data_IF_100896738601
#
_entry.id   IF_100896738601
#
_cell.length_a   1.000
_cell.length_b   1.000
_cell.length_c   1.000
_cell.angle_alpha   90.00
_cell.angle_beta   90.00
_cell.angle_gamma   90.00
#
_symmetry.space_group_name_H-M   'P 1'
#
loop_
_entity.id
_entity.type
_entity.pdbx_description
1 polymer ?
2 non-polymer ?
3 non-polymer ?
4 water ?
#
# COMPACT_ATOMS: atom_id res chain seq x y z
N UNK A 29 -4.04 1.82 30.36
CA UNK A 29 -2.96 2.77 30.06
C UNK A 29 -2.69 2.84 28.56
N UNK A 30 -1.91 3.84 28.15
CA UNK A 30 -1.57 4.03 26.76
C UNK A 30 -0.39 3.15 26.32
N UNK A 31 -0.54 2.39 25.23
CA UNK A 31 0.60 1.59 24.76
C UNK A 31 1.71 2.43 24.15
N UNK A 32 2.94 1.91 24.17
CA UNK A 32 4.06 2.59 23.49
C UNK A 32 3.70 2.91 22.04
N UNK A 33 4.11 4.11 21.61
CA UNK A 33 4.01 4.48 20.24
C UNK A 33 5.22 5.34 19.90
N UNK A 34 5.63 5.35 18.62
CA UNK A 34 6.82 6.11 18.18
C UNK A 34 6.55 7.62 18.28
N UNK A 35 7.57 8.35 18.73
CA UNK A 35 7.44 9.77 18.98
C UNK A 35 8.19 10.59 17.93
N UNK A 36 9.06 9.91 17.19
CA UNK A 36 9.82 10.52 16.10
C UNK A 36 10.07 9.45 15.05
N UNK A 37 10.48 9.86 13.85
CA UNK A 37 10.58 8.94 12.73
C UNK A 37 11.58 7.82 12.99
N UNK A 38 12.65 8.08 13.74
CA UNK A 38 13.64 7.01 13.97
C UNK A 38 13.08 5.96 14.93
N UNK A 39 12.01 6.28 15.65
CA UNK A 39 11.46 5.28 16.57
C UNK A 39 10.83 4.11 15.83
N UNK A 40 10.61 4.27 14.52
CA UNK A 40 10.05 3.17 13.75
C UNK A 40 11.05 2.01 13.66
N UNK A 41 12.32 2.28 13.99
CA UNK A 41 13.33 1.22 14.14
C UNK A 41 12.90 0.16 15.15
N UNK A 42 12.11 0.57 16.14
CA UNK A 42 11.74 -0.33 17.25
C UNK A 42 10.46 -1.09 17.04
N UNK A 43 9.71 -0.74 15.99
CA UNK A 43 8.50 -1.47 15.72
C UNK A 43 8.40 -1.99 14.30
N UNK A 44 9.27 -1.49 13.43
CA UNK A 44 9.28 -1.96 12.04
C UNK A 44 9.81 -3.39 11.93
N UNK A 45 10.58 -3.83 12.92
CA UNK A 45 11.03 -5.22 12.92
C UNK A 45 10.17 -6.18 13.73
N UNK A 46 9.13 -5.66 14.40
CA UNK A 46 8.24 -6.51 15.20
C UNK A 46 7.41 -7.35 14.24
N UNK A 47 8.05 -8.03 13.30
CA UNK A 47 7.32 -8.78 12.31
C UNK A 47 6.68 -10.04 12.87
N UNK A 48 5.36 -10.10 12.71
CA UNK A 48 4.53 -11.25 13.07
C UNK A 48 4.66 -12.43 12.12
N UNK A 49 4.85 -12.13 10.84
CA UNK A 49 4.98 -13.14 9.79
C UNK A 49 6.04 -12.62 8.81
N UNK A 50 7.23 -13.21 8.94
CA UNK A 50 8.39 -12.84 8.15
C UNK A 50 8.21 -13.09 6.65
N UNK A 51 8.90 -12.28 5.86
CA UNK A 51 8.81 -12.30 4.41
C UNK A 51 9.11 -13.61 3.73
N UNK A 52 10.02 -14.38 4.30
CA UNK A 52 10.34 -15.69 3.75
C UNK A 52 9.44 -16.84 4.24
N UNK A 53 8.51 -16.55 5.15
CA UNK A 53 7.62 -17.59 5.66
C UNK A 53 6.41 -17.71 4.73
N UNK A 54 6.54 -18.45 3.64
CA UNK A 54 5.43 -18.53 2.68
C UNK A 54 4.19 -19.34 3.07
N UNK A 55 3.05 -18.87 2.57
CA UNK A 55 1.77 -19.53 2.77
C UNK A 55 1.79 -20.85 2.02
N UNK A 56 1.08 -21.85 2.52
CA UNK A 56 1.13 -23.18 1.90
C UNK A 56 0.68 -23.13 0.45
N UNK A 57 -0.19 -22.17 0.13
CA UNK A 57 -0.70 -22.06 -1.22
C UNK A 57 0.06 -21.04 -2.07
N UNK A 58 1.15 -20.50 -1.54
CA UNK A 58 1.99 -19.55 -2.28
C UNK A 58 2.61 -20.24 -3.51
N UNK A 59 2.62 -19.55 -4.66
CA UNK A 59 3.20 -20.18 -5.86
C UNK A 59 4.67 -20.53 -5.71
N UNK A 60 5.38 -19.84 -4.83
CA UNK A 60 6.79 -20.14 -4.61
C UNK A 60 7.05 -21.11 -3.48
N UNK A 61 6.01 -21.72 -2.91
CA UNK A 61 6.14 -22.55 -1.70
C UNK A 61 7.15 -23.68 -1.81
N UNK A 62 7.22 -24.31 -2.97
CA UNK A 62 8.17 -25.40 -3.20
C UNK A 62 9.41 -24.98 -3.99
N UNK A 63 9.59 -23.69 -4.17
CA UNK A 63 10.72 -23.19 -4.95
C UNK A 63 11.84 -22.71 -4.03
N UNK A 64 12.86 -23.54 -3.83
CA UNK A 64 13.94 -23.20 -2.90
C UNK A 64 14.74 -21.96 -3.32
N UNK A 65 14.98 -21.81 -4.62
CA UNK A 65 15.67 -20.62 -5.09
C UNK A 65 14.89 -19.33 -4.75
N UNK A 66 13.57 -19.38 -4.93
CA UNK A 66 12.72 -18.23 -4.61
C UNK A 66 12.69 -18.00 -3.09
N UNK A 67 12.63 -19.07 -2.32
CA UNK A 67 12.70 -18.95 -0.86
C UNK A 67 13.99 -18.26 -0.42
N UNK A 68 15.11 -18.63 -1.05
CA UNK A 68 16.39 -18.02 -0.70
C UNK A 68 16.40 -16.55 -1.07
N UNK A 69 15.85 -16.24 -2.23
CA UNK A 69 15.68 -14.86 -2.68
C UNK A 69 14.82 -14.05 -1.71
N UNK A 70 13.72 -14.64 -1.23
CA UNK A 70 12.87 -13.93 -0.28
C UNK A 70 13.58 -13.71 1.04
N UNK A 71 14.42 -14.64 1.46
CA UNK A 71 15.21 -14.45 2.68
C UNK A 71 16.20 -13.29 2.53
N UNK A 72 16.79 -13.18 1.35
CA UNK A 72 17.66 -12.05 1.00
C UNK A 72 16.92 -10.71 1.19
N UNK A 73 15.73 -10.58 0.60
CA UNK A 73 14.96 -9.33 0.74
C UNK A 73 14.57 -9.05 2.21
N UNK A 74 14.19 -10.11 2.93
CA UNK A 74 13.74 -9.96 4.32
C UNK A 74 14.89 -9.46 5.18
N UNK A 75 16.07 -10.00 4.92
CA UNK A 75 17.27 -9.59 5.66
C UNK A 75 17.65 -8.14 5.34
N UNK A 76 17.51 -7.70 4.08
CA UNK A 76 17.77 -6.29 3.78
C UNK A 76 16.91 -5.36 4.64
N UNK A 77 15.63 -5.71 4.74
CA UNK A 77 14.69 -4.92 5.51
C UNK A 77 14.97 -4.96 7.02
N UNK A 78 15.30 -6.14 7.53
CA UNK A 78 15.56 -6.30 8.96
C UNK A 78 16.78 -5.49 9.38
N UNK A 79 17.76 -5.42 8.50
CA UNK A 79 19.00 -4.72 8.80
C UNK A 79 18.94 -3.22 8.56
N UNK A 80 17.87 -2.77 7.92
CA UNK A 80 17.71 -1.36 7.62
C UNK A 80 17.45 -0.55 8.90
N UNK A 81 18.07 0.63 8.97
CA UNK A 81 17.79 1.56 10.10
C UNK A 81 17.47 2.92 9.56
N UNK A 82 16.57 3.65 10.21
CA UNK A 82 16.25 4.98 9.72
C UNK A 82 17.52 5.82 9.56
N UNK A 83 17.60 6.53 8.44
CA UNK A 83 18.78 7.29 8.09
C UNK A 83 19.56 6.63 6.97
N UNK A 84 19.49 5.29 6.91
CA UNK A 84 20.17 4.54 5.86
C UNK A 84 19.57 4.89 4.49
N UNK A 85 20.41 4.91 3.44
CA UNK A 85 19.87 4.77 2.08
C UNK A 85 19.22 3.41 1.92
N UNK A 86 18.07 3.32 1.27
CA UNK A 86 17.48 1.99 1.10
C UNK A 86 18.32 1.17 0.14
N UNK A 87 18.79 -0.03 0.56
CA UNK A 87 19.67 -0.80 -0.32
C UNK A 87 19.09 -0.97 -1.73
N UNK A 88 19.93 -0.73 -2.72
CA UNK A 88 19.54 -0.89 -4.09
C UNK A 88 19.75 -2.34 -4.47
N UNK A 89 18.79 -2.87 -5.22
CA UNK A 89 18.79 -4.29 -5.56
C UNK A 89 18.96 -4.49 -7.04
N UNK A 90 19.83 -5.42 -7.42
CA UNK A 90 19.87 -5.84 -8.81
C UNK A 90 18.82 -6.92 -9.05
N UNK A 91 17.71 -6.54 -9.66
CA UNK A 91 16.66 -7.51 -9.95
C UNK A 91 17.07 -8.43 -11.09
N UNK A 92 16.60 -9.66 -11.02
CA UNK A 92 16.98 -10.67 -12.02
C UNK A 92 16.19 -10.43 -13.29
N UNK A 93 16.64 -11.03 -14.39
CA UNK A 93 15.91 -10.93 -15.66
C UNK A 93 14.46 -11.43 -15.52
N UNK A 94 14.30 -12.55 -14.84
CA UNK A 94 12.98 -13.11 -14.57
C UNK A 94 12.07 -12.14 -13.77
N UNK A 95 12.63 -11.49 -12.75
CA UNK A 95 11.84 -10.53 -11.95
C UNK A 95 11.41 -9.32 -12.79
N UNK A 96 12.31 -8.87 -13.64
CA UNK A 96 12.02 -7.72 -14.47
C UNK A 96 10.97 -8.06 -15.52
N UNK A 97 11.00 -9.29 -16.02
CA UNK A 97 9.99 -9.72 -16.97
C UNK A 97 8.62 -9.77 -16.29
N UNK A 98 8.59 -10.22 -15.04
CA UNK A 98 7.35 -10.30 -14.28
C UNK A 98 6.76 -8.91 -14.09
N UNK A 99 7.61 -7.95 -13.70
CA UNK A 99 7.19 -6.57 -13.53
C UNK A 99 6.65 -6.01 -14.86
N UNK A 100 7.35 -6.27 -15.95
CA UNK A 100 6.95 -5.77 -17.26
C UNK A 100 5.61 -6.28 -17.70
N UNK A 101 5.34 -7.54 -17.40
CA UNK A 101 4.05 -8.12 -17.75
C UNK A 101 2.92 -7.41 -17.03
N UNK A 102 3.13 -7.22 -15.73
CA UNK A 102 2.18 -6.55 -14.85
C UNK A 102 2.01 -5.08 -15.24
N UNK A 103 3.13 -4.42 -15.48
CA UNK A 103 3.16 -3.01 -15.85
C UNK A 103 2.44 -2.73 -17.18
N UNK A 104 2.69 -3.57 -18.18
CA UNK A 104 2.07 -3.34 -19.48
C UNK A 104 0.55 -3.46 -19.46
N UNK A 105 0.07 -4.52 -18.80
CA UNK A 105 -1.37 -4.75 -18.74
C UNK A 105 -2.12 -3.72 -17.89
N UNK A 106 -1.55 -3.35 -16.75
CA UNK A 106 -2.20 -2.34 -15.92
C UNK A 106 -2.24 -0.98 -16.61
N UNK A 107 -1.17 -0.61 -17.31
CA UNK A 107 -1.15 0.71 -17.93
C UNK A 107 -2.16 0.86 -19.07
N UNK A 108 -2.61 -0.25 -19.63
CA UNK A 108 -3.69 -0.19 -20.60
C UNK A 108 -5.01 0.20 -19.95
N UNK A 109 -5.15 -0.11 -18.65
CA UNK A 109 -6.40 0.12 -17.95
C UNK A 109 -6.45 1.46 -17.21
N UNK A 110 -5.30 1.98 -16.77
CA UNK A 110 -5.33 3.20 -15.92
C UNK A 110 -6.06 4.43 -16.52
N UNK A 111 -5.89 4.72 -17.83
CA UNK A 111 -6.60 5.91 -18.32
C UNK A 111 -8.11 5.88 -18.13
N UNK A 112 -8.70 4.70 -18.22
CA UNK A 112 -10.16 4.61 -18.14
C UNK A 112 -10.66 4.22 -16.74
N UNK A 113 -9.75 3.89 -15.83
CA UNK A 113 -10.11 3.39 -14.50
C UNK A 113 -9.61 4.24 -13.34
N UNK A 114 -8.39 4.77 -13.44
CA UNK A 114 -7.74 5.41 -12.32
C UNK A 114 -8.19 6.86 -12.09
N UNK A 115 -8.14 7.31 -10.84
CA UNK A 115 -8.53 8.66 -10.50
C UNK A 115 -7.55 9.66 -11.12
N UNK A 116 -7.96 10.92 -11.20
CA UNK A 116 -7.18 11.92 -11.92
C UNK A 116 -5.83 12.17 -11.23
N UNK A 117 -5.80 12.10 -9.90
CA UNK A 117 -4.56 12.29 -9.17
C UNK A 117 -3.53 11.22 -9.48
N UNK A 118 -4.03 9.99 -9.62
CA UNK A 118 -3.15 8.89 -9.98
C UNK A 118 -2.57 9.13 -11.38
N UNK A 119 -3.42 9.56 -12.31
CA UNK A 119 -2.97 9.70 -13.68
C UNK A 119 -2.02 10.89 -13.83
N UNK A 120 -2.12 11.85 -12.92
CA UNK A 120 -1.29 13.05 -12.96
C UNK A 120 0.12 12.71 -12.48
N UNK A 121 0.20 11.83 -11.50
CA UNK A 121 1.49 11.54 -10.91
C UNK A 121 2.27 10.41 -11.58
N UNK A 122 1.59 9.45 -12.19
CA UNK A 122 2.29 8.34 -12.82
C UNK A 122 3.35 8.76 -13.88
N UNK A 123 3.05 9.74 -14.75
CA UNK A 123 4.10 10.13 -15.71
C UNK A 123 5.33 10.79 -15.07
N UNK A 124 5.13 11.43 -13.92
CA UNK A 124 6.24 12.00 -13.17
C UNK A 124 7.20 10.90 -12.69
N UNK A 125 6.64 9.76 -12.30
CA UNK A 125 7.46 8.61 -11.86
C UNK A 125 8.23 7.95 -13.00
N UNK A 126 7.64 7.93 -14.20
CA UNK A 126 8.36 7.46 -15.37
C UNK A 126 9.53 8.37 -15.65
N UNK A 127 9.32 9.68 -15.47
CA UNK A 127 10.36 10.61 -15.85
C UNK A 127 11.50 10.62 -14.85
N UNK A 128 11.17 10.49 -13.57
CA UNK A 128 12.15 10.73 -12.53
C UNK A 128 12.63 9.49 -11.78
N UNK A 129 11.85 8.41 -11.78
CA UNK A 129 12.16 7.23 -10.99
C UNK A 129 12.32 5.97 -11.84
N UNK A 130 12.36 6.14 -13.15
CA UNK A 130 12.67 5.03 -14.03
C UNK A 130 11.60 3.98 -14.14
N UNK A 131 10.32 4.36 -14.06
CA UNK A 131 9.24 3.41 -14.32
C UNK A 131 9.16 3.12 -15.81
N UNK A 132 9.43 1.89 -16.19
CA UNK A 132 9.51 1.48 -17.60
C UNK A 132 9.19 0.02 -17.58
N UNK A 133 8.74 -0.57 -18.69
CA UNK A 133 8.41 -1.98 -18.56
C UNK A 133 9.66 -2.85 -18.44
N UNK A 134 10.84 -2.34 -18.78
CA UNK A 134 12.04 -3.15 -18.66
C UNK A 134 12.94 -2.71 -17.51
N UNK A 135 12.36 -2.00 -16.56
CA UNK A 135 13.16 -1.56 -15.41
C UNK A 135 12.33 -1.50 -14.15
N UNK A 136 12.74 -2.17 -13.08
CA UNK A 136 12.03 -2.04 -11.79
C UNK A 136 12.62 -0.88 -11.00
N UNK A 137 11.78 0.13 -10.66
CA UNK A 137 12.24 1.30 -9.91
C UNK A 137 12.85 0.90 -8.57
N UNK A 138 13.88 1.60 -8.13
CA UNK A 138 14.43 1.37 -6.79
C UNK A 138 13.67 2.14 -5.72
N UNK A 139 13.45 1.50 -4.57
CA UNK A 139 12.74 2.12 -3.47
C UNK A 139 13.45 3.39 -3.01
N UNK A 140 14.78 3.42 -3.01
CA UNK A 140 15.46 4.66 -2.60
C UNK A 140 15.12 5.83 -3.52
N UNK A 141 15.07 5.59 -4.83
CA UNK A 141 14.73 6.68 -5.76
C UNK A 141 13.30 7.16 -5.55
N UNK A 142 12.38 6.23 -5.34
CA UNK A 142 10.98 6.58 -5.16
C UNK A 142 10.82 7.31 -3.83
N UNK A 143 11.56 6.85 -2.83
CA UNK A 143 11.52 7.54 -1.55
C UNK A 143 11.99 8.99 -1.67
N UNK A 144 13.09 9.22 -2.38
CA UNK A 144 13.58 10.58 -2.58
C UNK A 144 12.57 11.47 -3.33
N UNK A 145 11.91 10.89 -4.33
CA UNK A 145 10.86 11.61 -5.07
C UNK A 145 9.71 12.02 -4.14
N UNK A 146 9.22 11.06 -3.35
CA UNK A 146 8.13 11.35 -2.42
C UNK A 146 8.48 12.37 -1.36
N UNK A 147 9.71 12.33 -0.85
CA UNK A 147 10.14 13.28 0.17
C UNK A 147 10.04 14.71 -0.35
N UNK A 148 10.45 14.89 -1.61
CA UNK A 148 10.38 16.20 -2.26
C UNK A 148 8.94 16.65 -2.51
N UNK A 149 8.06 15.71 -2.87
CA UNK A 149 6.68 16.04 -3.25
C UNK A 149 5.73 16.28 -2.07
N UNK A 150 5.74 15.35 -1.11
CA UNK A 150 4.79 15.40 0.00
C UNK A 150 5.44 15.13 1.34
N UNK A 151 6.74 14.94 1.36
CA UNK A 151 7.36 14.55 2.62
C UNK A 151 7.19 13.08 2.98
N UNK A 152 6.55 12.30 2.11
CA UNK A 152 6.49 10.84 2.37
C UNK A 152 7.82 10.21 2.07
N UNK A 153 8.08 9.10 2.73
CA UNK A 153 9.28 8.31 2.52
C UNK A 153 8.92 6.86 2.65
N UNK A 154 9.83 6.02 2.17
CA UNK A 154 9.67 4.59 2.19
C UNK A 154 10.59 3.92 3.19
N UNK A 155 10.08 2.89 3.86
CA UNK A 155 10.89 2.06 4.71
C UNK A 155 10.69 0.60 4.20
N UNK A 156 11.78 -0.13 3.88
CA UNK A 156 11.57 -1.52 3.46
C UNK A 156 11.11 -2.34 4.67
N UNK A 157 10.20 -3.28 4.46
CA UNK A 157 9.67 -4.04 5.60
C UNK A 157 9.83 -5.52 5.31
N UNK A 158 10.29 -6.28 6.30
CA UNK A 158 10.52 -7.70 6.08
C UNK A 158 9.23 -8.46 5.78
N UNK A 159 8.16 -8.15 6.51
CA UNK A 159 6.90 -8.84 6.29
C UNK A 159 5.77 -8.16 7.05
N UNK A 160 4.75 -8.92 7.41
CA UNK A 160 3.54 -8.40 8.04
C UNK A 160 3.80 -7.88 9.45
N UNK A 161 3.31 -6.66 9.72
CA UNK A 161 3.36 -6.06 11.06
C UNK A 161 1.96 -6.00 11.66
N UNK A 162 1.87 -5.80 12.97
CA UNK A 162 0.55 -5.54 13.56
C UNK A 162 -0.04 -4.28 12.92
N UNK A 163 -1.38 -4.17 12.93
CA UNK A 163 -1.92 -2.95 12.34
C UNK A 163 -1.46 -1.71 13.11
N UNK A 164 -1.28 -1.83 14.42
CA UNK A 164 -0.75 -0.72 15.20
C UNK A 164 0.61 -0.27 14.66
N UNK A 165 1.50 -1.23 14.40
CA UNK A 165 2.84 -0.86 13.97
C UNK A 165 2.88 -0.36 12.53
N UNK A 166 2.11 -1.00 11.66
CA UNK A 166 2.03 -0.58 10.27
C UNK A 166 1.46 0.84 10.17
N UNK A 167 0.32 1.09 10.82
CA UNK A 167 -0.27 2.42 10.73
C UNK A 167 0.59 3.49 11.40
N UNK A 168 1.37 3.13 12.43
CA UNK A 168 2.15 4.13 13.12
C UNK A 168 3.15 4.78 12.17
N UNK A 169 3.60 4.06 11.15
CA UNK A 169 4.53 4.64 10.19
C UNK A 169 3.92 5.85 9.46
N UNK A 170 2.66 5.73 9.11
CA UNK A 170 1.98 6.80 8.39
C UNK A 170 1.95 8.12 9.17
N UNK A 171 1.96 8.05 10.50
CA UNK A 171 2.05 9.26 11.31
C UNK A 171 3.25 10.14 11.02
N UNK A 172 4.33 9.51 10.55
CA UNK A 172 5.55 10.23 10.20
C UNK A 172 5.73 10.30 8.71
N UNK A 173 4.64 9.98 8.02
CA UNK A 173 4.63 9.91 6.54
C UNK A 173 5.64 8.88 6.05
N UNK A 174 5.64 7.73 6.72
CA UNK A 174 6.50 6.64 6.31
C UNK A 174 5.62 5.51 5.85
N UNK A 175 5.87 5.01 4.64
CA UNK A 175 5.14 3.87 4.14
C UNK A 175 6.03 2.64 4.16
N UNK A 176 5.62 1.63 4.92
CA UNK A 176 6.33 0.34 5.02
C UNK A 176 6.07 -0.40 3.71
N UNK A 177 7.15 -0.70 3.00
CA UNK A 177 7.10 -1.14 1.62
C UNK A 177 7.86 -2.46 1.37
N UNK A 178 7.18 -3.48 0.83
CA UNK A 178 7.87 -4.69 0.40
C UNK A 178 8.80 -4.42 -0.80
N UNK A 179 9.90 -5.16 -0.86
CA UNK A 179 10.91 -4.94 -1.88
C UNK A 179 11.07 -6.10 -2.87
N UNK A 180 10.53 -7.26 -2.51
CA UNK A 180 10.60 -8.45 -3.35
C UNK A 180 9.57 -8.41 -4.46
N UNK A 181 9.74 -9.32 -5.41
CA UNK A 181 8.85 -9.45 -6.55
C UNK A 181 8.09 -10.76 -6.45
N UNK A 182 6.83 -10.75 -6.86
CA UNK A 182 6.04 -11.96 -6.90
C UNK A 182 6.70 -13.05 -7.74
N UNK A 183 6.40 -14.31 -7.43
CA UNK A 183 6.91 -15.45 -8.16
C UNK A 183 6.52 -15.37 -9.63
N UNK A 184 7.44 -15.77 -10.51
CA UNK A 184 7.25 -15.58 -11.94
C UNK A 184 6.17 -16.48 -12.55
N UNK A 185 5.84 -17.57 -11.88
CA UNK A 185 4.86 -18.53 -12.38
C UNK A 185 3.45 -17.95 -12.46
N UNK A 186 3.16 -16.95 -11.63
CA UNK A 186 1.83 -16.34 -11.59
C UNK A 186 1.93 -14.84 -11.44
N UNK A 187 2.12 -14.14 -12.57
CA UNK A 187 2.27 -12.68 -12.55
C UNK A 187 1.02 -11.96 -12.03
N UNK A 188 -0.06 -12.72 -11.78
CA UNK A 188 -1.30 -12.15 -11.27
C UNK A 188 -1.66 -12.62 -9.84
N UNK A 189 -0.67 -13.15 -9.11
CA UNK A 189 -0.87 -13.56 -7.72
C UNK A 189 -0.93 -12.33 -6.82
N UNK A 190 -2.08 -12.11 -6.20
CA UNK A 190 -2.40 -10.86 -5.52
C UNK A 190 -2.58 -10.85 -3.98
N UNK A 191 -2.66 -12.02 -3.31
CA UNK A 191 -3.07 -11.85 -1.91
C UNK A 191 -1.99 -11.27 -1.01
N UNK A 192 -0.73 -11.32 -1.41
CA UNK A 192 0.30 -10.69 -0.58
C UNK A 192 0.86 -9.52 -1.38
N UNK A 193 1.19 -8.42 -0.69
CA UNK A 193 1.80 -7.29 -1.39
C UNK A 193 3.19 -7.69 -1.87
N UNK A 194 3.60 -7.19 -3.03
CA UNK A 194 5.00 -7.27 -3.45
C UNK A 194 5.37 -5.89 -3.93
N UNK A 195 6.54 -5.74 -4.54
CA UNK A 195 7.01 -4.40 -4.72
C UNK A 195 6.29 -3.81 -5.94
N UNK A 196 5.80 -4.67 -6.84
CA UNK A 196 4.93 -4.25 -7.94
C UNK A 196 3.68 -3.53 -7.41
N UNK A 197 3.04 -4.11 -6.40
CA UNK A 197 1.88 -3.51 -5.73
C UNK A 197 2.27 -2.18 -5.10
N UNK A 198 3.42 -2.14 -4.45
CA UNK A 198 3.81 -0.90 -3.80
C UNK A 198 4.04 0.20 -4.83
N UNK A 199 4.77 -0.12 -5.89
CA UNK A 199 5.24 0.90 -6.81
C UNK A 199 4.14 1.40 -7.74
N UNK A 200 3.25 0.49 -8.15
CA UNK A 200 2.21 0.85 -9.11
C UNK A 200 0.91 1.20 -8.41
N UNK A 201 0.72 0.64 -7.23
CA UNK A 201 -0.52 0.87 -6.51
C UNK A 201 -0.46 2.03 -5.55
N UNK A 202 0.56 2.06 -4.71
CA UNK A 202 0.61 3.04 -3.63
C UNK A 202 1.31 4.34 -3.98
N UNK A 203 2.48 4.21 -4.59
CA UNK A 203 3.35 5.37 -4.72
C UNK A 203 2.74 6.55 -5.48
N UNK A 204 2.02 6.31 -6.61
CA UNK A 204 1.53 7.52 -7.29
C UNK A 204 0.56 8.36 -6.45
N UNK A 205 -0.17 7.75 -5.54
CA UNK A 205 -1.08 8.57 -4.74
C UNK A 205 -0.38 9.17 -3.50
N UNK A 206 0.66 8.51 -2.98
CA UNK A 206 1.44 9.15 -1.90
C UNK A 206 2.14 10.44 -2.35
N UNK A 207 2.27 10.62 -3.67
CA UNK A 207 2.85 11.81 -4.26
C UNK A 207 1.85 12.98 -4.33
N UNK A 208 0.62 12.72 -3.92
CA UNK A 208 -0.44 13.74 -4.01
C UNK A 208 -0.68 14.32 -2.64
N UNK A 209 -0.51 15.63 -2.50
CA UNK A 209 -0.62 16.26 -1.17
C UNK A 209 -1.92 15.93 -0.41
N UNK A 210 -3.08 15.98 -1.05
CA UNK A 210 -4.32 15.74 -0.31
C UNK A 210 -4.43 14.29 0.17
N UNK A 211 -3.89 13.35 -0.62
CA UNK A 211 -3.94 11.93 -0.24
C UNK A 211 -2.91 11.67 0.87
N UNK A 212 -1.76 12.34 0.77
CA UNK A 212 -0.70 12.20 1.82
C UNK A 212 -1.21 12.69 3.16
N UNK A 213 -1.94 13.81 3.17
CA UNK A 213 -2.51 14.32 4.43
C UNK A 213 -3.53 13.34 4.98
N UNK A 214 -4.41 12.84 4.11
CA UNK A 214 -5.39 11.82 4.49
C UNK A 214 -4.73 10.61 5.13
N UNK A 215 -3.70 10.09 4.47
CA UNK A 215 -2.97 8.93 4.99
C UNK A 215 -2.28 9.19 6.32
N UNK A 216 -1.63 10.34 6.40
CA UNK A 216 -0.91 10.67 7.63
C UNK A 216 -1.89 10.74 8.78
N UNK A 217 -3.08 11.26 8.52
CA UNK A 217 -4.01 11.43 9.64
C UNK A 217 -4.56 10.11 10.13
N UNK A 218 -4.61 9.09 9.28
CA UNK A 218 -4.92 7.74 9.77
C UNK A 218 -3.87 7.30 10.80
N UNK A 219 -2.61 7.48 10.44
CA UNK A 219 -1.50 7.15 11.31
C UNK A 219 -1.52 7.94 12.59
N UNK A 220 -1.78 9.24 12.50
CA UNK A 220 -1.77 10.06 13.72
C UNK A 220 -2.87 9.62 14.68
N UNK A 221 -4.04 9.31 14.13
CA UNK A 221 -5.17 8.85 14.94
C UNK A 221 -4.85 7.54 15.64
N UNK A 222 -4.04 6.70 15.00
CA UNK A 222 -3.77 5.38 15.57
C UNK A 222 -2.79 5.44 16.73
N UNK A 223 -1.96 6.48 16.80
CA UNK A 223 -0.85 6.49 17.79
C UNK A 223 -1.37 6.43 19.23
N UNK A 224 -1.01 5.37 19.95
CA UNK A 224 -1.47 5.21 21.33
C UNK A 224 -2.95 4.92 21.49
N UNK A 225 -3.62 4.56 20.39
CA UNK A 225 -5.05 4.31 20.44
C UNK A 225 -5.35 2.94 21.02
N UNK A 226 -6.58 2.75 21.47
CA UNK A 226 -7.02 1.44 21.95
C UNK A 226 -6.89 0.39 20.86
N UNK A 227 -6.83 -0.89 21.25
CA UNK A 227 -6.78 -1.95 20.24
C UNK A 227 -8.04 -1.89 19.38
N UNK A 228 -9.18 -1.62 20.03
CA UNK A 228 -10.44 -1.49 19.30
C UNK A 228 -10.35 -0.40 18.24
N UNK A 229 -9.80 0.76 18.60
CA UNK A 229 -9.69 1.88 17.68
C UNK A 229 -8.75 1.59 16.53
N UNK A 230 -7.61 0.97 16.85
CA UNK A 230 -6.62 0.63 15.83
C UNK A 230 -7.26 -0.28 14.77
N UNK A 231 -8.05 -1.24 15.22
CA UNK A 231 -8.68 -2.18 14.29
C UNK A 231 -9.63 -1.47 13.35
N UNK A 232 -10.45 -0.57 13.91
CA UNK A 232 -11.41 0.18 13.10
C UNK A 232 -10.71 1.10 12.11
N UNK A 233 -9.63 1.74 12.54
CA UNK A 233 -8.83 2.59 11.64
C UNK A 233 -8.21 1.74 10.53
N UNK A 234 -7.75 0.53 10.87
CA UNK A 234 -7.17 -0.36 9.87
C UNK A 234 -8.18 -0.75 8.81
N UNK A 235 -9.42 -1.00 9.23
CA UNK A 235 -10.48 -1.34 8.27
C UNK A 235 -10.83 -0.14 7.39
N UNK A 236 -10.90 1.05 7.97
CA UNK A 236 -11.12 2.25 7.14
C UNK A 236 -9.98 2.44 6.13
N UNK A 237 -8.75 2.21 6.58
CA UNK A 237 -7.56 2.26 5.72
C UNK A 237 -7.74 1.29 4.55
N UNK A 238 -8.15 0.07 4.87
CA UNK A 238 -8.31 -0.96 3.86
C UNK A 238 -9.26 -0.52 2.77
N UNK A 239 -10.39 0.06 3.17
CA UNK A 239 -11.44 0.37 2.20
C UNK A 239 -11.33 1.77 1.59
N UNK A 240 -10.21 2.42 1.83
CA UNK A 240 -9.86 3.67 1.14
C UNK A 240 -8.51 3.50 0.48
N UNK A 241 -7.43 3.58 1.23
CA UNK A 241 -6.08 3.43 0.65
C UNK A 241 -5.88 2.13 -0.15
N UNK A 242 -6.44 1.00 0.28
CA UNK A 242 -6.20 -0.24 -0.49
C UNK A 242 -7.30 -0.53 -1.49
N UNK A 243 -8.58 -0.31 -1.19
CA UNK A 243 -9.64 -0.70 -2.14
C UNK A 243 -10.68 0.37 -2.39
N UNK A 244 -10.28 1.63 -2.20
CA UNK A 244 -11.20 2.73 -2.37
C UNK A 244 -11.56 3.08 -3.80
N UNK A 245 -12.80 3.56 -3.94
CA UNK A 245 -13.27 4.17 -5.18
C UNK A 245 -13.57 5.63 -4.88
N UNK A 246 -13.48 6.50 -5.88
CA UNK A 246 -13.97 7.87 -5.64
C UNK A 246 -14.83 8.34 -6.78
N UNK A 247 -15.60 9.41 -6.55
CA UNK A 247 -16.42 9.95 -7.62
C UNK A 247 -15.79 11.24 -8.14
N UNK A 248 -15.54 11.30 -9.44
CA UNK A 248 -14.92 12.46 -10.06
C UNK A 248 -15.66 12.81 -11.33
N UNK A 249 -16.14 14.05 -11.42
CA UNK A 249 -16.95 14.52 -12.55
C UNK A 249 -18.09 13.55 -12.84
N UNK A 250 -18.70 13.01 -11.79
CA UNK A 250 -19.85 12.14 -11.94
C UNK A 250 -19.52 10.67 -12.25
N UNK A 251 -18.24 10.37 -12.43
CA UNK A 251 -17.83 9.00 -12.74
C UNK A 251 -17.22 8.30 -11.53
N UNK A 252 -17.36 6.99 -11.47
CA UNK A 252 -16.62 6.22 -10.48
C UNK A 252 -15.19 5.99 -10.99
N UNK A 253 -14.23 6.29 -10.12
CA UNK A 253 -12.82 6.05 -10.42
C UNK A 253 -12.18 5.26 -9.27
N UNK A 254 -11.02 4.68 -9.54
CA UNK A 254 -10.32 3.86 -8.55
C UNK A 254 -9.13 4.61 -7.96
N UNK A 255 -8.98 4.57 -6.65
CA UNK A 255 -7.77 5.05 -6.03
C UNK A 255 -7.11 4.03 -5.10
N UNK A 256 -7.79 2.94 -4.81
CA UNK A 256 -7.21 1.93 -3.92
C UNK A 256 -6.05 1.20 -4.55
N UNK A 257 -4.94 1.09 -3.82
CA UNK A 257 -3.70 0.50 -4.33
C UNK A 257 -3.85 -0.98 -4.67
N UNK A 258 -4.65 -1.70 -3.90
CA UNK A 258 -4.89 -3.11 -4.15
C UNK A 258 -5.63 -3.33 -5.46
N UNK A 259 -6.49 -2.39 -5.82
CA UNK A 259 -7.18 -2.44 -7.11
C UNK A 259 -6.24 -2.03 -8.23
N UNK A 260 -5.45 -0.99 -7.97
CA UNK A 260 -4.58 -0.43 -8.99
C UNK A 260 -3.44 -1.36 -9.40
N UNK A 261 -3.15 -2.38 -8.58
CA UNK A 261 -2.13 -3.35 -8.93
C UNK A 261 -2.70 -4.73 -9.22
N UNK A 262 -4.02 -4.84 -9.34
CA UNK A 262 -4.66 -6.12 -9.64
C UNK A 262 -5.44 -6.01 -10.94
N UNK A 263 -4.96 -6.67 -12.00
CA UNK A 263 -5.59 -6.50 -13.30
C UNK A 263 -7.06 -6.90 -13.28
N UNK A 264 -7.37 -8.07 -12.72
CA UNK A 264 -8.74 -8.55 -12.75
C UNK A 264 -9.67 -7.72 -11.85
N UNK A 265 -9.21 -7.35 -10.65
CA UNK A 265 -10.14 -6.66 -9.75
C UNK A 265 -10.31 -5.19 -10.14
N UNK A 266 -9.29 -4.60 -10.76
CA UNK A 266 -9.42 -3.24 -11.28
C UNK A 266 -10.61 -3.16 -12.25
N UNK A 267 -10.68 -4.11 -13.17
CA UNK A 267 -11.79 -4.20 -14.12
C UNK A 267 -13.09 -4.51 -13.43
N UNK A 268 -13.07 -5.47 -12.51
CA UNK A 268 -14.28 -5.83 -11.77
C UNK A 268 -14.90 -4.66 -11.03
N UNK A 269 -14.06 -3.87 -10.38
CA UNK A 269 -14.51 -2.81 -9.49
C UNK A 269 -15.37 -1.78 -10.24
N UNK A 270 -15.06 -1.50 -11.50
CA UNK A 270 -15.82 -0.50 -12.25
C UNK A 270 -16.78 -1.14 -13.24
N UNK A 271 -17.10 -2.41 -13.02
CA UNK A 271 -18.12 -3.08 -13.82
C UNK A 271 -19.44 -3.00 -13.07
N UNK A 272 -20.54 -3.32 -13.74
CA UNK A 272 -21.82 -3.29 -13.09
C UNK A 272 -22.00 -4.42 -12.09
N UNK A 273 -21.00 -5.31 -12.03
CA UNK A 273 -21.10 -6.50 -11.19
C UNK A 273 -20.70 -6.25 -9.74
N UNK A 274 -20.21 -5.05 -9.44
CA UNK A 274 -19.69 -4.79 -8.11
C UNK A 274 -20.72 -4.09 -7.23
N UNK A 275 -20.74 -4.46 -5.96
CA UNK A 275 -21.59 -3.80 -4.98
C UNK A 275 -20.82 -2.60 -4.43
N UNK A 276 -21.46 -1.45 -4.40
CA UNK A 276 -20.82 -0.20 -4.03
C UNK A 276 -21.68 0.59 -3.01
N UNK A 277 -21.04 1.08 -1.95
CA UNK A 277 -21.68 1.88 -0.91
C UNK A 277 -20.89 3.17 -0.64
N UNK A 278 -21.55 4.22 -0.12
CA UNK A 278 -20.78 5.41 0.24
C UNK A 278 -19.82 5.17 1.41
N UNK A 279 -18.63 5.76 1.33
CA UNK A 279 -17.69 5.71 2.44
C UNK A 279 -18.31 6.40 3.63
N UNK A 280 -18.35 5.68 4.75
CA UNK A 280 -18.95 6.18 5.98
C UNK A 280 -18.30 5.41 7.12
N UNK A 281 -17.28 6.00 7.76
CA UNK A 281 -16.43 5.22 8.68
C UNK A 281 -17.19 4.35 9.69
N UNK A 282 -18.30 4.83 10.25
CA UNK A 282 -19.04 4.02 11.24
C UNK A 282 -19.68 2.78 10.62
N UNK A 283 -19.98 2.83 9.33
CA UNK A 283 -20.47 1.66 8.61
C UNK A 283 -19.32 0.84 8.02
N UNK A 284 -18.38 1.53 7.40
CA UNK A 284 -17.28 0.89 6.70
C UNK A 284 -16.44 0.04 7.65
N UNK A 285 -16.31 0.47 8.90
CA UNK A 285 -15.44 -0.27 9.83
C UNK A 285 -16.04 -1.61 10.29
N UNK A 286 -17.33 -1.86 10.01
CA UNK A 286 -17.96 -3.15 10.29
C UNK A 286 -17.71 -4.18 9.19
N UNK A 287 -17.16 -3.74 8.07
CA UNK A 287 -17.02 -4.63 6.93
C UNK A 287 -15.78 -5.52 7.03
N UNK A 288 -15.96 -6.80 6.76
CA UNK A 288 -14.84 -7.74 6.77
C UNK A 288 -13.91 -7.44 5.62
N UNK A 289 -12.60 -7.46 5.88
CA UNK A 289 -11.58 -7.28 4.84
C UNK A 289 -11.22 -8.65 4.24
N UNK A 290 -11.60 -8.87 2.98
CA UNK A 290 -11.35 -10.17 2.35
C UNK A 290 -9.95 -10.24 1.74
N UNK A 291 -9.38 -11.44 1.71
CA UNK A 291 -7.98 -11.63 1.36
C UNK A 291 -7.76 -12.39 0.04
N UNK A 292 -8.44 -13.52 -0.10
CA UNK A 292 -8.19 -14.42 -1.22
C UNK A 292 -9.21 -14.31 -2.35
N UNK A 293 -10.14 -13.37 -2.23
CA UNK A 293 -11.17 -13.14 -3.24
C UNK A 293 -11.30 -11.65 -3.55
N UNK A 294 -12.07 -11.31 -4.59
CA UNK A 294 -12.50 -9.93 -4.76
C UNK A 294 -13.23 -9.47 -3.49
N UNK A 295 -13.23 -8.17 -3.23
CA UNK A 295 -14.06 -7.64 -2.14
C UNK A 295 -15.54 -7.87 -2.43
N UNK A 296 -16.35 -7.97 -1.37
CA UNK A 296 -17.80 -8.13 -1.52
C UNK A 296 -18.45 -6.78 -1.78
N UNK A 297 -17.83 -5.72 -1.24
CA UNK A 297 -18.34 -4.35 -1.38
C UNK A 297 -17.16 -3.42 -1.58
N UNK A 298 -17.36 -2.34 -2.32
CA UNK A 298 -16.40 -1.25 -2.37
C UNK A 298 -17.07 0.02 -1.86
N UNK A 299 -16.28 0.88 -1.21
CA UNK A 299 -16.77 2.15 -0.70
C UNK A 299 -16.27 3.33 -1.52
N UNK A 300 -17.21 4.21 -1.87
CA UNK A 300 -16.92 5.37 -2.69
C UNK A 300 -16.75 6.61 -1.83
N UNK A 301 -15.58 7.22 -1.93
CA UNK A 301 -15.33 8.51 -1.30
C UNK A 301 -15.67 9.64 -2.25
N UNK A 302 -16.15 10.77 -1.72
CA UNK A 302 -16.50 11.88 -2.59
C UNK A 302 -15.24 12.57 -3.14
N UNK A 303 -14.20 12.65 -2.31
CA UNK A 303 -12.92 13.22 -2.66
C UNK A 303 -12.00 12.80 -1.55
N UNK A 304 -10.70 13.03 -1.73
CA UNK A 304 -9.76 12.74 -0.64
C UNK A 304 -10.02 13.72 0.49
N UNK A 305 -10.37 14.95 0.15
CA UNK A 305 -10.65 15.92 1.20
C UNK A 305 -11.86 15.50 2.04
N UNK A 306 -12.92 15.00 1.40
CA UNK A 306 -14.10 14.62 2.16
C UNK A 306 -13.87 13.36 2.99
N UNK A 307 -13.13 12.40 2.44
CA UNK A 307 -12.75 11.21 3.20
C UNK A 307 -12.01 11.62 4.47
N UNK A 308 -11.09 12.55 4.31
CA UNK A 308 -10.31 13.07 5.43
C UNK A 308 -11.23 13.70 6.47
N UNK A 309 -12.18 14.52 6.01
CA UNK A 309 -13.11 15.15 6.94
C UNK A 309 -13.93 14.11 7.71
N UNK A 310 -14.41 13.09 7.00
CA UNK A 310 -15.20 12.04 7.64
C UNK A 310 -14.40 11.27 8.66
N UNK A 311 -13.11 11.05 8.36
CA UNK A 311 -12.27 10.37 9.33
C UNK A 311 -12.05 11.23 10.57
N UNK A 312 -11.93 12.54 10.39
CA UNK A 312 -11.76 13.43 11.54
C UNK A 312 -12.94 13.30 12.49
N UNK A 313 -14.14 13.29 11.94
CA UNK A 313 -15.34 13.18 12.78
C UNK A 313 -15.40 11.83 13.47
N UNK A 314 -15.06 10.77 12.74
CA UNK A 314 -15.06 9.43 13.30
C UNK A 314 -14.01 9.21 14.40
N UNK A 315 -12.81 9.70 14.20
CA UNK A 315 -11.75 9.47 15.20
C UNK A 315 -12.06 10.12 16.55
N UNK A 316 -12.78 11.24 16.55
CA UNK A 316 -13.20 11.87 17.79
C UNK A 316 -14.12 10.96 18.60
N UNK A 317 -14.84 10.08 17.92
CA UNK A 317 -15.73 9.14 18.61
C UNK A 317 -15.06 7.88 19.15
N UNK A 318 -13.83 7.58 18.73
CA UNK A 318 -13.16 6.36 19.18
C UNK A 318 -11.80 6.55 19.86
N UNK A 319 -11.36 7.78 19.98
CA UNK A 319 -10.06 8.05 20.55
C UNK A 319 -9.94 9.44 21.10
N UNK A 320 -9.23 9.54 22.23
CA UNK A 320 -8.94 10.71 23.09
C UNK A 320 -8.71 10.09 24.45
#
# INVERSE_FOLDING_TARGET
MKHHHHHHHGAAGTSLYKKAGENLYFQGSVPWFPKKISDLDHCANRVLMYGSELDADHPGFKDNVYRKRRKYFADLAMNYKHGDPIPKVEFTEEEIKTWGTVFQELNKLYPTHACREYLKNLPLLSKYCGYREDNIPQLEDVSNFLKERTGFSIRPVAGYLSPRDFLSGLAFRVFHCTQYVRHSSDPFYTPEPDTCHELLGHVPLLAEPSFAQFSQEIGLASLGASEEAVQKLATCYFFTVEFGLCKQDGQLRVFGAGLLSSISELKHALSGHAKVKPFDPKITCKQECLITTFQDVYFVSESFEDAKEKMREFTKTIKRPFGVKY
#
